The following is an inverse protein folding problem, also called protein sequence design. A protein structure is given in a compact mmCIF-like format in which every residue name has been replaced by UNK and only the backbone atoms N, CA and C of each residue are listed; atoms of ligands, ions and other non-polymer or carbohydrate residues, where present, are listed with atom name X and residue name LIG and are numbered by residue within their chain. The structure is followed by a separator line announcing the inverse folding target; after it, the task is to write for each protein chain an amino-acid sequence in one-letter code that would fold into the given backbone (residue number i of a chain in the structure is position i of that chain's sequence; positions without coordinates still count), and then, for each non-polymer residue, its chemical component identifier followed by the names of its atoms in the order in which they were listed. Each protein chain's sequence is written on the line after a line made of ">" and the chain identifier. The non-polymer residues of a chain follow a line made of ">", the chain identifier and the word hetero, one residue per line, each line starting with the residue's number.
data_IF_463449327714
#
_entry.id   IF_463449327714
#
_cell.length_a   1.000
_cell.length_b   1.000
_cell.length_c   1.000
_cell.angle_alpha   90.00
_cell.angle_beta   90.00
_cell.angle_gamma   90.00
#
_symmetry.space_group_name_H-M   'P 1'
#
loop_
_entity.id
_entity.type
_entity.pdbx_description
1 polymer ?
#
# COMPACT_ATOMS: atom_id res chain seq x y z
N UNK A 1 13.22 27.22 29.94
CA UNK A 1 14.52 26.37 29.02
C UNK A 1 12.81 25.13 28.76
N UNK A 2 12.75 24.92 27.01
CA UNK A 2 12.18 23.88 26.26
C UNK A 2 12.75 22.37 26.74
N UNK A 3 11.92 21.57 27.17
CA UNK A 3 12.34 20.66 27.48
C UNK A 3 13.26 19.54 26.60
N UNK A 4 14.08 19.23 26.98
CA UNK A 4 15.21 18.19 26.25
C UNK A 4 14.32 17.82 25.37
N UNK A 5 14.41 17.08 24.33
CA UNK A 5 13.82 16.81 23.27
C UNK A 5 14.30 14.90 23.90
N UNK A 6 13.31 14.33 24.33
CA UNK A 6 13.67 12.63 25.04
C UNK A 6 13.37 11.53 24.14
N UNK A 7 14.62 10.64 24.05
CA UNK A 7 14.26 9.84 22.83
C UNK A 7 12.97 9.41 23.36
N UNK A 8 12.74 8.99 22.02
CA UNK A 8 11.13 8.45 21.97
C UNK A 8 10.69 6.83 22.39
N UNK A 9 9.45 6.91 23.44
CA UNK A 9 9.94 6.10 24.54
C UNK A 9 9.13 4.97 23.07
N UNK A 10 9.57 3.61 22.77
CA UNK A 10 9.32 2.42 21.88
C UNK A 10 8.12 1.45 22.42
N UNK A 11 7.26 1.51 21.78
CA UNK A 11 5.39 1.30 22.32
C UNK A 11 5.95 -0.76 21.40
N UNK A 12 6.48 -0.38 20.50
CA UNK A 12 6.30 -2.10 19.62
C UNK A 12 8.04 -2.32 19.34
N UNK A 13 8.58 -3.21 19.56
CA UNK A 13 9.72 -3.27 18.87
C UNK A 13 9.76 -4.53 18.30
N UNK A 14 10.59 -4.65 16.73
CA UNK A 14 10.36 -5.51 16.44
C UNK A 14 11.92 -6.18 15.74
N UNK A 15 12.35 -7.80 15.74
CA UNK A 15 13.25 -8.28 15.34
C UNK A 15 13.09 -8.17 13.49
N UNK A 16 13.73 -8.34 13.13
CA UNK A 16 13.62 -8.07 11.98
C UNK A 16 14.23 -9.38 11.39
N UNK A 17 14.62 -10.13 12.27
CA UNK A 17 15.14 -11.78 11.89
C UNK A 17 14.44 -12.90 12.15
N UNK A 18 13.05 -12.68 13.06
CA UNK A 18 11.95 -13.24 13.23
C UNK A 18 10.53 -13.22 12.73
N UNK A 19 10.23 -14.31 12.27
CA UNK A 19 8.53 -14.33 12.02
C UNK A 19 7.58 -13.83 12.82
N UNK A 20 6.55 -12.74 12.10
CA UNK A 20 5.46 -12.24 13.08
C UNK A 20 4.82 -12.68 13.96
N UNK A 21 4.46 -14.24 14.23
CA UNK A 21 4.33 -14.91 15.41
C UNK A 21 5.33 -15.44 16.46
N UNK A 22 6.84 -14.87 15.93
CA UNK A 22 7.40 -15.15 16.87
C UNK A 22 8.65 -13.45 17.64
N UNK A 23 7.59 -12.82 17.61
CA UNK A 23 8.29 -11.35 17.92
C UNK A 23 7.69 -11.19 19.20
N UNK A 24 8.13 -10.34 20.24
CA UNK A 24 8.00 -10.03 21.85
C UNK A 24 7.05 -9.68 22.29
N UNK A 25 6.50 -8.67 21.33
CA UNK A 25 4.98 -7.72 21.51
C UNK A 25 4.40 -8.61 20.09
N UNK A 26 3.35 -9.31 20.68
CA UNK A 26 2.18 -9.93 19.86
C UNK A 26 1.98 -8.40 18.33
N UNK A 27 1.92 -9.15 17.17
CA UNK A 27 1.79 -8.29 16.10
C UNK A 27 -0.23 -8.88 15.87
N UNK A 28 -1.05 -7.96 14.77
CA UNK A 28 -2.03 -8.61 14.26
C UNK A 28 -2.04 -8.30 13.10
N UNK A 29 -2.95 -9.11 12.10
CA UNK A 29 -3.21 -8.83 10.45
C UNK A 29 -4.92 -8.90 10.20
N UNK A 30 -5.45 -8.17 10.82
CA UNK A 30 -6.87 -8.25 11.33
C UNK A 30 -7.29 -7.19 11.89
N UNK A 31 -8.57 -6.60 11.17
CA UNK A 31 -9.15 -5.58 11.95
C UNK A 31 -10.16 -6.06 12.31
N UNK A 32 -10.24 -5.88 13.81
CA UNK A 32 -11.43 -6.15 14.83
C UNK A 32 -11.31 -5.41 16.17
N UNK A 33 -12.95 -5.17 16.55
CA UNK A 33 -13.07 -3.92 17.62
C UNK A 33 -11.91 -4.62 18.90
N UNK A 34 -12.60 -6.33 19.16
CA UNK A 34 -11.81 -7.01 20.72
C UNK A 34 -10.67 -7.02 20.42
N UNK A 35 -9.49 -6.98 19.27
CA UNK A 35 -8.06 -6.90 19.50
C UNK A 35 -7.71 -6.41 20.66
N UNK A 36 -6.95 -6.78 21.61
CA UNK A 36 -6.41 -6.25 22.60
C UNK A 36 -5.32 -5.22 22.81
N UNK A 37 -5.06 -3.95 22.95
CA UNK A 37 -4.11 -3.20 22.58
C UNK A 37 -2.74 -3.46 23.36
N UNK A 38 -1.87 -3.73 22.63
CA UNK A 38 -0.75 -4.36 23.29
C UNK A 38 0.05 -2.65 24.00
N UNK A 39 0.11 -1.85 23.77
CA UNK A 39 0.65 -0.41 24.67
C UNK A 39 -0.36 0.61 24.52
N UNK A 40 -0.07 1.51 25.80
CA UNK A 40 -0.47 2.64 26.11
C UNK A 40 0.14 4.00 25.62
N UNK A 41 -0.41 5.08 25.04
CA UNK A 41 0.18 6.41 25.26
C UNK A 41 -0.72 7.48 25.63
N UNK A 42 -0.07 8.58 26.17
CA UNK A 42 -0.38 9.68 26.54
C UNK A 42 -0.66 10.58 25.36
N UNK A 43 -1.51 11.43 24.95
CA UNK A 43 -1.50 12.82 23.96
C UNK A 43 0.01 13.85 24.20
N UNK A 44 0.25 14.16 23.53
CA UNK A 44 1.49 15.26 23.16
C UNK A 44 2.98 13.62 23.36
N UNK A 45 2.73 13.09 23.97
CA UNK A 45 3.81 11.78 24.47
C UNK A 45 4.52 11.76 22.90
N UNK A 46 5.82 11.64 22.89
CA UNK A 46 6.17 11.31 21.27
C UNK A 46 6.86 9.66 21.57
N UNK A 47 6.68 8.96 20.94
CA UNK A 47 6.87 7.40 21.01
C UNK A 47 7.09 6.48 19.46
N UNK A 48 7.61 5.00 19.09
CA UNK A 48 8.19 4.83 18.50
C UNK A 48 7.74 3.73 18.74
N UNK A 49 7.22 3.34 17.26
CA UNK A 49 6.74 1.79 16.39
C UNK A 49 7.55 1.28 15.77
N UNK A 50 7.94 -0.05 15.72
CA UNK A 50 8.43 -0.58 14.67
C UNK A 50 7.49 -1.69 14.27
N UNK A 51 8.09 -1.57 12.54
CA UNK A 51 7.02 -2.36 12.30
C UNK A 51 8.36 -3.72 11.08
N UNK A 52 7.61 -5.01 11.08
CA UNK A 52 7.94 -5.91 9.86
C UNK A 52 8.03 -5.45 8.57
N UNK A 53 8.19 -5.76 7.71
CA UNK A 53 7.48 -5.63 5.91
C UNK A 53 5.93 -6.49 6.33
N UNK A 54 5.35 -5.88 5.32
CA UNK A 54 3.50 -6.35 5.58
C UNK A 54 3.40 -8.14 5.19
N UNK A 55 4.55 -8.56 4.59
CA UNK A 55 4.38 -10.23 4.48
C UNK A 55 5.09 -11.04 5.07
N UNK A 56 5.95 -10.20 6.14
CA UNK A 56 6.74 -10.40 7.67
C UNK A 56 7.70 -12.01 7.39
N UNK A 57 8.80 -11.01 6.14
CA UNK A 57 10.12 -11.49 5.77
C UNK A 57 9.29 -13.38 4.76
N UNK A 58 8.09 -13.03 4.36
CA UNK A 58 8.00 -14.17 2.92
C UNK A 58 8.84 -14.04 1.97
N UNK A 59 9.49 -12.75 1.55
CA UNK A 59 10.17 -12.17 0.62
C UNK A 59 11.65 -12.11 1.02
N UNK A 60 12.28 -12.52 0.28
CA UNK A 60 13.61 -12.20 0.59
C UNK A 60 15.30 -11.78 -0.67
N UNK A 61 15.54 -11.06 -0.09
CA UNK A 61 16.84 -10.52 -0.62
C UNK A 61 17.65 -10.96 -1.50
N UNK A 62 16.98 -11.65 -2.60
CA UNK A 62 17.57 -12.52 -3.44
C UNK A 62 17.35 -11.71 -4.64
N UNK A 63 18.08 -12.57 -6.22
CA UNK A 63 17.51 -12.75 -7.36
C UNK A 63 16.34 -13.61 -7.86
N UNK A 64 15.61 -14.54 -6.96
CA UNK A 64 14.95 -15.44 -7.19
C UNK A 64 13.22 -14.66 -7.62
N UNK A 65 12.20 -14.98 -7.91
CA UNK A 65 11.11 -14.45 -7.83
C UNK A 65 10.08 -15.40 -7.41
N UNK A 66 10.65 -16.79 -6.90
CA UNK A 66 9.65 -17.58 -6.02
C UNK A 66 8.69 -18.07 -4.79
N UNK A 67 9.91 -16.77 -4.34
CA UNK A 67 8.65 -16.42 -3.05
C UNK A 67 7.41 -15.24 -3.50
N UNK A 68 8.01 -14.41 -4.37
CA UNK A 68 6.83 -13.84 -4.80
C UNK A 68 5.49 -14.52 -5.27
N UNK A 69 6.17 -15.77 -6.11
CA UNK A 69 5.07 -16.82 -6.88
C UNK A 69 4.25 -17.30 -5.53
N UNK A 70 4.87 -17.38 -4.28
CA UNK A 70 4.05 -18.56 -3.75
C UNK A 70 4.31 -18.17 -2.14
N UNK A 71 4.01 -16.53 -1.91
CA UNK A 71 3.81 -15.61 -1.05
C UNK A 71 2.11 -16.16 -0.02
N UNK A 72 2.49 -16.34 0.69
CA UNK A 72 0.73 -16.96 1.54
C UNK A 72 -0.39 -15.20 1.88
N UNK A 73 -1.12 -14.82 0.70
CA UNK A 73 -1.74 -13.91 0.79
C UNK A 73 -2.79 -14.28 1.86
N UNK A 74 -2.81 -14.98 2.67
CA UNK A 74 -3.92 -14.86 3.88
C UNK A 74 -3.18 -14.09 4.85
N UNK A 75 -1.40 -14.17 5.06
CA UNK A 75 -0.95 -13.82 6.43
C UNK A 75 -1.17 -12.45 6.35
N UNK A 76 -1.21 -11.92 5.79
CA UNK A 76 -0.78 -10.25 5.09
C UNK A 76 -2.17 -8.89 5.92
N UNK A 77 -1.44 -8.28 6.58
CA UNK A 77 -1.21 -7.45 6.47
C UNK A 77 -0.33 -7.59 7.73
N UNK A 78 0.90 -7.42 8.37
CA UNK A 78 1.56 -7.83 9.60
C UNK A 78 1.69 -6.56 10.28
N UNK A 79 0.69 -6.15 11.41
CA UNK A 79 0.52 -4.38 11.89
C UNK A 79 1.35 -4.76 13.03
N UNK A 80 2.31 -3.78 13.55
CA UNK A 80 2.48 -3.08 14.82
C UNK A 80 1.13 -2.35 15.71
N UNK A 81 0.10 -2.88 16.72
CA UNK A 81 -0.32 -2.56 17.45
C UNK A 81 -1.27 -3.64 18.01
N UNK A 82 -2.62 -2.91 18.42
CA UNK A 82 -3.06 -1.34 18.72
C UNK A 82 -2.64 -0.94 19.38
N UNK A 83 -2.44 0.53 19.24
CA UNK A 83 -1.75 1.26 20.53
C UNK A 83 -3.41 2.21 21.32
N UNK A 84 -3.48 2.07 22.10
CA UNK A 84 -4.74 2.71 23.01
C UNK A 84 -3.71 3.98 23.15
N UNK A 85 -4.82 5.33 22.96
CA UNK A 85 -3.99 6.42 23.66
C UNK A 85 -5.70 7.04 24.12
N UNK A 86 -5.20 7.62 25.31
CA UNK A 86 -5.69 8.24 26.50
C UNK A 86 -5.29 10.00 26.11
N UNK A 87 -5.92 10.82 26.94
CA UNK A 87 -5.52 12.39 27.41
C UNK A 87 -4.78 12.75 28.17
N UNK A 88 -4.35 13.95 28.67
CA UNK A 88 -3.79 14.73 29.69
C UNK A 88 -4.51 13.89 31.42
N UNK A 89 -5.39 13.76 31.78
CA UNK A 89 -6.14 13.28 32.28
C UNK A 89 -6.29 11.53 32.21
N UNK A 90 -5.71 11.21 31.69
CA UNK A 90 -5.86 9.64 31.71
C UNK A 90 -6.99 8.85 30.96
N UNK A 91 -7.95 9.71 30.40
CA UNK A 91 -8.93 9.50 29.79
C UNK A 91 -9.04 8.74 28.01
N UNK A 92 -9.46 7.57 27.99
CA UNK A 92 -9.62 7.38 26.36
C UNK A 92 -9.73 8.39 25.70
N UNK A 93 -9.08 8.52 24.31
CA UNK A 93 -10.34 8.80 22.88
C UNK A 93 -11.31 7.86 23.10
N UNK A 94 -12.87 8.16 22.72
CA UNK A 94 -14.01 7.89 22.56
C UNK A 94 -14.46 7.96 21.64
N UNK A 95 -15.37 7.36 21.08
CA UNK A 95 -16.23 6.82 19.71
C UNK A 95 -16.08 8.41 18.98
N UNK A 96 -16.53 8.89 18.18
CA UNK A 96 -16.50 9.67 17.66
C UNK A 96 -15.66 11.25 17.91
N UNK A 97 -14.83 10.98 18.32
CA UNK A 97 -13.44 11.97 18.69
C UNK A 97 -12.78 11.78 17.15
N UNK A 98 -11.90 12.61 16.67
CA UNK A 98 -10.36 12.55 16.15
C UNK A 98 -9.30 12.18 16.97
N UNK A 99 -8.54 11.21 16.53
CA UNK A 99 -7.17 10.87 17.05
C UNK A 99 -6.46 11.46 15.89
N UNK A 100 -5.82 12.42 16.09
CA UNK A 100 -4.77 13.86 15.32
C UNK A 100 -3.31 13.11 15.26
N UNK A 101 -2.94 12.82 14.37
CA UNK A 101 -1.38 11.66 14.53
C UNK A 101 -0.84 12.77 13.73
N UNK A 102 0.58 13.40 14.15
CA UNK A 102 1.67 14.03 13.69
C UNK A 102 2.41 12.76 13.38
N UNK A 103 2.93 12.51 11.90
CA UNK A 103 4.33 11.54 11.77
C UNK A 103 5.63 12.36 12.08
N UNK A 104 6.08 12.13 12.96
CA UNK A 104 7.57 13.01 13.00
C UNK A 104 8.78 12.80 11.97
N UNK A 105 9.06 11.50 12.43
CA UNK A 105 9.84 10.57 11.69
C UNK A 105 9.56 9.21 11.43
N UNK A 106 10.34 8.85 10.38
CA UNK A 106 9.68 7.37 10.06
C UNK A 106 10.92 7.01 9.14
N UNK A 107 11.61 5.76 8.67
CA UNK A 107 12.51 5.21 7.89
C UNK A 107 12.61 3.70 7.95
N UNK A 108 14.06 3.16 7.58
CA UNK A 108 13.95 1.42 7.81
C UNK A 108 14.89 1.20 8.79
N UNK A 109 14.72 0.04 9.37
CA UNK A 109 15.45 -0.16 10.80
C UNK A 109 16.39 -0.22 10.15
N UNK A 110 17.31 0.11 11.50
CA UNK A 110 18.93 -0.11 11.53
C UNK A 110 19.84 -1.83 10.78
N UNK A 111 20.38 -2.11 9.94
CA UNK A 111 21.32 -2.95 9.98
C UNK A 111 19.73 -4.05 9.26
N UNK A 112 18.86 -3.41 8.56
CA UNK A 112 17.72 -3.58 7.33
C UNK A 112 17.55 -3.41 6.32
N UNK A 113 18.28 -1.72 6.01
CA UNK A 113 18.53 -0.87 4.77
C UNK A 113 17.84 -1.42 3.17
N UNK A 114 16.74 -2.25 3.47
CA UNK A 114 16.81 -2.91 1.80
C UNK A 114 15.45 -3.33 1.79
N UNK A 115 14.63 -3.10 0.29
CA UNK A 115 13.17 -3.46 0.36
C UNK A 115 13.15 -4.62 -0.95
N UNK A 116 11.91 -4.54 -1.45
CA UNK A 116 11.22 -5.38 -2.74
C UNK A 116 10.40 -4.67 -3.53
N UNK A 117 10.28 -4.35 -4.76
CA UNK A 117 9.21 -4.50 -5.68
C UNK A 117 8.62 -5.50 -5.87
N UNK A 118 7.02 -6.27 -6.32
CA UNK A 118 6.84 -7.44 -6.90
C UNK A 118 5.94 -6.93 -7.80
N UNK A 119 5.88 -7.73 -8.84
CA UNK A 119 4.75 -8.67 -9.43
C UNK A 119 3.87 -9.44 -9.24
N UNK A 120 2.75 -10.01 -8.89
CA UNK A 120 1.99 -11.14 -8.25
C UNK A 120 1.91 -12.22 -9.53
N UNK A 121 2.08 -13.29 -9.44
CA UNK A 121 1.34 -14.39 -10.29
C UNK A 121 -0.02 -13.92 -10.40
N UNK A 122 -0.37 -14.26 -11.61
CA UNK A 122 -2.36 -14.22 -12.00
C UNK A 122 -2.79 -15.06 -11.05
N UNK A 123 -2.34 -16.38 -10.92
CA UNK A 123 -3.07 -17.57 -9.93
C UNK A 123 -3.13 -17.12 -8.81
N UNK A 124 -2.14 -16.26 -8.14
CA UNK A 124 -1.70 -15.54 -6.75
C UNK A 124 -1.47 -14.56 -6.15
N UNK A 125 -2.76 -13.81 -6.77
CA UNK A 125 -3.01 -12.33 -5.96
C UNK A 125 -2.81 -11.42 -7.25
N UNK A 126 -2.61 -11.51 -8.61
CA UNK A 126 -2.37 -10.73 -9.54
C UNK A 126 -2.08 -8.81 -9.62
N UNK A 127 -2.67 -8.03 -10.37
CA UNK A 127 -2.17 -6.95 -9.80
C UNK A 127 -3.00 -6.00 -10.95
N UNK A 128 -2.65 -4.90 -11.12
CA UNK A 128 -3.75 -3.17 -12.20
C UNK A 128 -3.25 -3.97 -14.17
N UNK A 129 -2.33 -4.64 -14.03
CA UNK A 129 -1.83 -5.09 -15.64
C UNK A 129 -1.07 -6.70 -15.52
N UNK A 130 -2.32 -7.72 -14.64
CA UNK A 130 -1.95 -9.05 -15.05
C UNK A 130 -1.75 -9.20 -16.03
N UNK A 131 -3.12 -8.61 -17.17
CA UNK A 131 -3.10 -9.20 -18.50
C UNK A 131 -2.16 -9.54 -19.61
N UNK A 132 -1.09 -8.17 -19.25
CA UNK A 132 -0.07 -7.87 -20.08
C UNK A 132 1.51 -9.09 -18.75
N UNK A 133 1.29 -8.88 -17.79
CA UNK A 133 2.45 -9.45 -16.86
C UNK A 133 2.24 -9.91 -16.15
N UNK A 134 1.23 -11.63 -16.43
CA UNK A 134 0.99 -12.81 -15.29
C UNK A 134 1.60 -13.21 -14.26
N UNK A 135 3.00 -12.93 -14.68
CA UNK A 135 3.95 -14.10 -14.20
C UNK A 135 4.67 -13.31 -12.79
N UNK A 136 5.04 -13.76 -11.56
CA UNK A 136 5.80 -13.39 -10.38
C UNK A 136 7.37 -12.66 -11.02
N UNK A 137 7.52 -11.29 -10.56
CA UNK A 137 8.53 -11.10 -10.80
C UNK A 137 9.11 -10.07 -9.47
N UNK A 138 10.42 -9.60 -9.31
CA UNK A 138 10.38 -8.91 -8.06
C UNK A 138 11.84 -7.71 -8.73
N UNK A 139 11.58 -7.06 -7.84
CA UNK A 139 12.86 -5.83 -8.00
C UNK A 139 13.68 -5.87 -6.28
N UNK A 140 14.35 -5.82 -6.09
CA UNK A 140 15.26 -5.63 -4.68
C UNK A 140 16.17 -4.18 -4.96
N UNK A 141 15.55 -3.55 -3.37
CA UNK A 141 15.91 -2.18 -3.82
C UNK A 141 16.81 -1.97 -2.07
N UNK A 142 18.17 -1.33 -2.18
CA UNK A 142 18.80 -0.76 -1.39
C UNK A 142 18.87 0.71 -0.93
N UNK A 143 19.23 1.08 0.23
CA UNK A 143 18.50 2.24 0.45
C UNK A 143 20.11 2.76 0.66
N UNK A 144 20.68 4.33 0.65
CA UNK A 144 21.76 4.77 0.84
C UNK A 144 21.13 6.21 1.32
N UNK A 145 21.09 6.38 2.91
CA UNK A 145 20.43 6.99 3.39
C UNK A 145 19.14 7.62 2.69
N UNK A 146 18.90 8.73 2.00
CA UNK A 146 17.24 9.10 1.41
C UNK A 146 17.73 8.26 0.17
N UNK A 147 18.64 7.73 -0.24
CA UNK A 147 18.13 7.18 -1.57
C UNK A 147 17.85 5.89 -2.16
N UNK A 148 17.27 5.53 -2.93
CA UNK A 148 16.87 4.19 -3.25
C UNK A 148 17.80 3.67 -4.81
N UNK A 149 17.96 2.73 -4.60
CA UNK A 149 18.30 2.05 -5.97
C UNK A 149 18.63 0.78 -6.29
N UNK A 150 18.00 0.13 -7.25
CA UNK A 150 18.30 -1.41 -7.57
C UNK A 150 18.98 -2.16 -8.38
N UNK A 151 19.44 -3.62 -8.21
CA UNK A 151 20.41 -4.07 -8.86
C UNK A 151 19.88 -4.78 -10.24
N UNK A 152 18.32 -4.53 -9.77
CA UNK A 152 17.68 -5.01 -11.07
C UNK A 152 17.04 -4.05 -11.99
N UNK A 153 17.59 -2.83 -11.33
CA UNK A 153 16.76 -1.64 -12.60
C UNK A 153 17.44 -0.53 -12.75
N UNK A 154 18.61 -1.26 -13.45
CA UNK A 154 19.86 0.17 -13.80
C UNK A 154 20.01 1.66 -14.00
N UNK A 155 20.70 2.07 -13.80
CA UNK A 155 20.55 3.37 -14.41
C UNK A 155 19.30 4.36 -13.55
N UNK A 156 18.91 3.89 -12.85
CA UNK A 156 18.10 4.57 -11.52
C UNK A 156 18.13 4.76 -10.40
N UNK A 157 17.76 6.15 -9.50
CA UNK A 157 18.15 6.15 -8.51
C UNK A 157 17.31 7.49 -7.79
N UNK A 158 16.28 7.18 -7.04
CA UNK A 158 15.63 8.50 -6.52
C UNK A 158 15.60 8.63 -4.72
N UNK A 159 15.30 9.92 -4.38
CA UNK A 159 15.26 10.13 -3.27
C UNK A 159 13.68 9.63 -2.66
N UNK A 160 13.72 8.71 -1.59
CA UNK A 160 12.44 7.68 -1.05
C UNK A 160 11.57 9.18 -0.79
N UNK A 161 10.43 9.01 -0.79
CA UNK A 161 8.89 9.68 -0.13
C UNK A 161 8.42 8.56 0.60
N UNK A 162 8.92 8.61 1.67
CA UNK A 162 9.37 7.37 2.83
C UNK A 162 7.11 7.15 3.48
N UNK A 163 6.52 6.61 3.89
CA UNK A 163 4.92 6.76 4.86
C UNK A 163 4.92 4.94 4.35
N UNK A 164 4.01 5.36 5.60
CA UNK A 164 3.12 4.03 5.38
C UNK A 164 2.00 3.32 5.02
N UNK A 165 2.08 2.37 4.03
CA UNK A 165 0.99 2.09 3.14
C UNK A 165 -0.13 1.70 3.65
N UNK A 166 -0.15 1.34 5.28
CA UNK A 166 -1.36 0.89 6.25
C UNK A 166 -0.78 1.75 7.27
N UNK A 167 -2.38 2.08 7.74
CA UNK A 167 -2.33 2.94 9.27
C UNK A 167 -3.59 3.73 9.27
N UNK A 168 -4.62 3.13 10.81
CA UNK A 168 -5.78 3.12 11.04
C UNK A 168 -6.27 2.90 12.44
N UNK A 169 -7.43 3.51 12.77
CA UNK A 169 -7.79 2.86 14.33
C UNK A 169 -8.57 1.67 13.65
N UNK A 170 -8.86 0.64 15.39
CA UNK A 170 -10.18 -0.45 14.85
C UNK A 170 -11.57 0.16 14.73
N UNK A 171 -11.94 -0.79 13.81
CA UNK A 171 -13.78 -0.50 13.82
C UNK A 171 -14.22 -0.74 14.82
N UNK A 172 -15.50 0.16 15.08
CA UNK A 172 -16.58 -0.88 16.26
C UNK A 172 -17.14 -1.62 15.32
N UNK A 173 -18.17 -2.66 16.35
CA UNK A 173 -18.89 -3.61 15.67
C UNK A 173 -19.51 -3.28 14.62
N UNK A 174 -20.07 -2.49 14.44
CA UNK A 174 -21.16 -1.76 13.93
C UNK A 174 -20.31 -1.24 12.24
N UNK A 175 -19.17 -0.91 12.11
CA UNK A 175 -18.77 -0.47 11.01
C UNK A 175 -17.93 -1.82 10.91
N UNK A 176 -17.52 -3.04 11.07
CA UNK A 176 -16.77 -4.64 11.27
C UNK A 176 -18.02 -4.95 10.10
N UNK A 177 -19.22 -4.70 10.60
CA UNK A 177 -20.33 -5.57 10.27
C UNK A 177 -20.70 -5.02 9.06
N UNK A 178 -21.22 -3.41 8.57
CA UNK A 178 -21.04 -3.02 7.52
C UNK A 178 -20.17 -3.05 6.27
N UNK A 179 -18.89 -3.36 6.66
CA UNK A 179 -18.01 -3.91 5.57
C UNK A 179 -17.57 -5.74 5.44
N UNK A 180 -18.33 -6.12 6.56
CA UNK A 180 -18.26 -7.63 5.83
C UNK A 180 -20.06 -7.56 4.73
N UNK A 181 -20.87 -7.35 5.42
CA UNK A 181 -21.92 -7.31 4.64
C UNK A 181 -21.58 -7.05 3.24
N UNK A 182 -21.16 -5.49 2.79
CA UNK A 182 -20.62 -4.87 1.94
C UNK A 182 -19.57 -5.73 0.73
N UNK A 183 -18.95 -5.79 1.38
CA UNK A 183 -17.95 -6.80 0.74
C UNK A 183 -18.30 -8.17 0.40
N UNK A 184 -19.18 -8.73 0.98
CA UNK A 184 -19.66 -10.36 0.81
C UNK A 184 -20.71 -10.21 -0.39
N UNK A 185 -21.56 -9.25 -0.05
CA UNK A 185 -22.78 -8.54 -1.30
C UNK A 185 -22.05 -8.59 -2.57
N UNK A 186 -20.53 -7.70 -2.68
CA UNK A 186 -20.17 -7.70 -3.66
C UNK A 186 -19.64 -9.17 -4.56
N UNK A 187 -18.60 -10.27 -3.54
CA UNK A 187 -18.58 -10.92 -3.68
C UNK A 187 -19.78 -11.99 -4.34
N UNK A 188 -20.57 -12.24 -3.68
CA UNK A 188 -21.60 -12.79 -3.81
C UNK A 188 -22.47 -12.74 -5.38
N UNK A 189 -22.57 -11.30 -5.55
CA UNK A 189 -22.69 -10.65 -7.35
C UNK A 189 -21.81 -11.60 -8.28
N UNK A 190 -20.90 -11.79 -7.81
CA UNK A 190 -19.52 -12.17 -8.81
C UNK A 190 -19.85 -11.37 -10.08
N UNK A 191 -19.65 -12.47 -11.12
CA UNK A 191 -19.18 -11.61 -12.60
C UNK A 191 -20.64 -10.63 -13.24
N UNK A 192 -21.54 -10.52 -12.85
CA UNK A 192 -22.90 -9.94 -12.62
C UNK A 192 -22.66 -8.32 -11.64
N UNK A 193 -21.81 -8.87 -11.16
CA UNK A 193 -21.97 -7.27 -10.25
C UNK A 193 -21.31 -6.10 -11.23
N UNK A 194 -22.19 -4.81 -10.58
CA UNK A 194 -21.76 -3.57 -11.71
C UNK A 194 -20.62 -2.45 -11.30
N UNK A 195 -19.46 -3.30 -12.03
CA UNK A 195 -17.83 -2.48 -12.03
C UNK A 195 -17.71 -2.15 -13.08
N UNK A 196 -16.53 -0.62 -12.68
CA UNK A 196 -16.40 -0.30 -13.44
C UNK A 196 -14.79 -0.49 -14.19
N UNK A 197 -14.79 -1.56 -14.16
CA UNK A 197 -13.44 -2.32 -13.96
C UNK A 197 -13.43 -3.87 -14.43
N UNK A 198 -14.76 -4.32 -15.33
CA UNK A 198 -14.78 -5.68 -15.50
C UNK A 198 -13.56 -6.38 -16.48
N UNK A 199 -12.78 -5.47 -17.04
CA UNK A 199 -11.14 -5.86 -17.51
C UNK A 199 -10.14 -6.00 -17.13
N UNK A 200 -10.56 -5.19 -15.83
CA UNK A 200 -9.38 -5.71 -14.90
C UNK A 200 -9.85 -6.72 -13.73
N UNK A 201 -10.59 -7.42 -14.00
CA UNK A 201 -11.24 -8.97 -13.61
C UNK A 201 -10.32 -10.17 -13.69
N UNK A 202 -9.03 -9.79 -12.90
CA UNK A 202 -8.27 -11.18 -13.32
C UNK A 202 -8.36 -11.43 -11.81
N UNK A 203 -8.92 -10.80 -10.33
CA UNK A 203 -8.30 -11.23 -9.02
C UNK A 203 -9.87 -11.10 -8.71
N UNK A 204 -10.03 -11.71 -7.43
CA UNK A 204 -11.49 -11.78 -6.53
C UNK A 204 -11.50 -10.28 -5.96
N UNK A 205 -12.97 -9.82 -6.15
CA UNK A 205 -13.53 -8.50 -6.39
C UNK A 205 -13.31 -8.68 -4.93
N UNK A 206 -13.60 -8.79 -3.68
CA UNK A 206 -13.04 -8.64 -2.41
C UNK A 206 -12.38 -10.14 -1.69
N UNK A 207 -11.76 -10.02 -0.40
CA UNK A 207 -11.55 -10.87 0.05
C UNK A 207 -11.82 -10.91 1.70
N UNK A 208 -12.92 -11.76 1.70
CA UNK A 208 -13.41 -12.13 3.03
C UNK A 208 -12.76 -12.54 4.25
N UNK A 209 -13.96 -12.36 5.52
CA UNK A 209 -12.81 -12.55 6.79
C UNK A 209 -12.44 -14.40 6.24
N UNK A 210 -11.32 -14.57 6.96
CA UNK A 210 -10.64 -15.92 6.81
C UNK A 210 -9.41 -16.10 8.11
N UNK A 211 -9.90 -17.38 8.89
CA UNK A 211 -9.09 -17.18 10.17
C UNK A 211 -7.79 -18.13 9.50
N UNK A 212 -7.41 -18.73 8.37
CA UNK A 212 -6.66 -19.05 7.89
C UNK A 212 -5.41 -17.81 8.06
N UNK A 213 -4.29 -18.21 8.18
CA UNK A 213 -3.00 -17.29 8.64
C UNK A 213 -3.28 -16.06 9.31
N UNK A 214 -4.67 -16.15 10.25
CA UNK A 214 -4.72 -15.17 11.10
C UNK A 214 -3.99 -15.01 12.38
N UNK A 215 -3.46 -13.92 12.53
CA UNK A 215 -2.95 -12.99 13.73
C UNK A 215 -3.54 -12.39 14.41
N UNK A 216 -3.98 -12.31 15.69
CA UNK A 216 -4.84 -11.77 16.77
C UNK A 216 -4.20 -10.87 17.83
N UNK A 217 -3.12 -10.29 17.78
CA UNK A 217 -2.57 -10.05 18.91
C UNK A 217 -2.26 -10.87 20.13
N UNK A 218 -3.20 -10.10 21.45
CA UNK A 218 -2.63 -11.01 22.60
C UNK A 218 -3.99 -11.99 23.09
N UNK A 219 -4.76 -11.86 21.81
CA UNK A 219 -5.90 -13.16 22.08
C UNK A 219 -5.71 -14.42 22.13
N UNK A 220 -5.55 -15.36 22.72
CA UNK A 220 -5.29 -16.67 23.04
C UNK A 220 -5.80 -17.93 21.54
N UNK A 221 -4.31 -17.76 21.12
CA UNK A 221 -4.85 -19.22 19.50
C UNK A 221 -5.47 -20.39 20.05
N UNK A 222 -6.69 -20.60 19.44
CA UNK A 222 -7.41 -22.47 19.64
C UNK A 222 -8.29 -21.44 21.15
N UNK A 223 -8.71 -20.38 21.47
CA UNK A 223 -9.42 -20.12 22.37
C UNK A 223 -10.81 -19.80 21.46
N UNK A 224 -11.63 -19.69 22.42
CA UNK A 224 -13.18 -19.45 21.86
C UNK A 224 -13.29 -18.01 21.55
N UNK A 225 -12.42 -17.14 22.04
CA UNK A 225 -12.51 -16.21 21.77
C UNK A 225 -11.43 -15.63 20.27
N UNK A 226 -10.78 -16.26 20.23
CA UNK A 226 -9.61 -16.66 19.01
C UNK A 226 -10.50 -16.93 18.00
N UNK A 227 -11.36 -18.54 17.86
CA UNK A 227 -12.32 -18.58 16.73
C UNK A 227 -13.19 -18.11 16.66
N UNK A 228 -14.08 -17.23 17.29
CA UNK A 228 -15.09 -15.97 16.88
C UNK A 228 -14.38 -14.74 16.35
N UNK A 229 -13.25 -14.36 16.94
CA UNK A 229 -12.80 -13.06 15.99
C UNK A 229 -12.42 -13.22 14.69
N UNK A 230 -11.02 -14.69 14.63
CA UNK A 230 -10.64 -14.83 13.30
C UNK A 230 -11.92 -15.39 12.27
N UNK A 231 -12.96 -15.57 12.97
CA UNK A 231 -13.75 -16.31 11.55
C UNK A 231 -14.76 -14.97 10.93
N UNK A 232 -14.53 -13.91 12.12
CA UNK A 232 -15.24 -12.68 11.72
C UNK A 232 -14.88 -10.90 10.90
N UNK A 233 -13.40 -10.99 11.63
CA UNK A 233 -12.59 -10.00 10.98
C UNK A 233 -11.82 -9.80 9.85
N UNK A 234 -12.26 -9.08 9.90
CA UNK A 234 -11.64 -8.17 7.95
C UNK A 234 -10.46 -8.43 7.88
N UNK A 235 -9.77 -8.89 6.75
CA UNK A 235 -8.77 -8.47 5.99
C UNK A 235 -8.29 -6.96 5.93
N UNK A 236 -6.88 -7.04 6.10
CA UNK A 236 -6.25 -5.69 6.48
C UNK A 236 -6.10 -5.30 5.00
N UNK A 237 -6.55 -6.03 3.58
CA UNK A 237 -5.75 -5.10 2.19
C UNK A 237 -6.94 -4.37 2.34
N UNK A 238 -7.95 -4.01 1.97
CA UNK A 238 -8.72 -2.55 1.35
C UNK A 238 -8.19 -1.87 2.60
N UNK A 239 -7.99 0.05 2.11
CA UNK A 239 -8.25 1.04 2.67
C UNK A 239 -9.59 1.28 2.95
N UNK A 240 -10.37 1.45 3.93
CA UNK A 240 -11.88 2.00 4.56
C UNK A 240 -11.96 3.18 4.96
N UNK A 241 -13.08 3.52 5.77
CA UNK A 241 -13.65 4.47 6.39
C UNK A 241 -12.72 5.00 7.71
N UNK A 242 -11.56 3.74 8.31
CA UNK A 242 -10.72 3.98 9.48
C UNK A 242 -9.35 4.41 8.85
N UNK A 243 -9.22 4.69 7.46
CA UNK A 243 -8.35 4.67 6.67
C UNK A 243 -7.32 2.80 6.80
N UNK A 244 -6.71 2.86 7.39
CA UNK A 244 -5.95 1.88 6.86
C UNK A 244 -5.11 1.38 5.63
N UNK A 245 -4.96 0.28 4.74
CA UNK A 245 -4.54 0.46 3.59
C UNK A 245 -4.97 1.35 2.29
N UNK A 246 -4.68 2.72 2.44
CA UNK A 246 -4.73 3.04 1.63
C UNK A 246 -3.39 3.62 0.71
N UNK A 247 -2.23 3.37 0.99
CA UNK A 247 -1.37 3.58 0.10
C UNK A 247 -0.52 4.49 -0.54
N UNK A 248 -1.32 6.03 0.37
CA UNK A 248 -0.94 7.13 -0.06
C UNK A 248 0.63 8.03 0.09
N UNK A 249 0.88 7.78 -0.80
CA UNK A 249 2.32 8.25 -0.41
C UNK A 249 2.63 9.82 -0.42
N UNK A 250 1.45 10.36 -0.50
CA UNK A 250 1.87 11.69 -0.17
C UNK A 250 1.60 11.64 2.25
N UNK A 251 1.03 10.75 2.22
CA UNK A 251 1.14 10.27 4.21
C UNK A 251 2.42 10.28 4.55
N UNK A 252 3.43 11.01 4.48
CA UNK A 252 4.43 11.14 4.38
C UNK A 252 5.13 11.49 5.94
N UNK A 253 6.43 11.93 5.74
CA UNK A 253 7.36 12.65 6.91
C UNK A 253 6.60 13.82 7.26
N UNK A 254 6.47 14.11 8.61
CA UNK A 254 5.89 15.63 8.45
C UNK A 254 4.42 15.83 8.56
N UNK A 255 3.85 14.87 8.01
CA UNK A 255 1.81 15.03 7.91
C UNK A 255 1.10 14.60 9.18
N UNK A 256 0.22 15.10 9.50
CA UNK A 256 -0.73 15.41 10.43
C UNK A 256 -2.41 14.77 9.74
N UNK A 257 -2.63 13.86 10.38
CA UNK A 257 -3.56 13.02 9.95
C UNK A 257 -4.42 12.84 11.11
N UNK A 258 -6.11 13.02 10.56
CA UNK A 258 -7.24 12.80 11.62
C UNK A 258 -7.76 11.88 11.42
N UNK A 259 -7.67 10.55 12.29
CA UNK A 259 -8.34 9.34 12.23
C UNK A 259 -9.92 9.69 12.76
N UNK A 260 -11.25 8.86 12.49
CA UNK A 260 -12.20 8.60 13.03
C UNK A 260 -12.11 7.81 14.20
N UNK A 261 -12.51 8.36 15.42
CA UNK A 261 -12.24 7.02 16.50
C UNK A 261 -13.51 6.25 16.49
N UNK A 262 -13.75 4.78 16.76
CA UNK A 262 -14.79 4.13 16.40
C UNK A 262 -15.01 3.21 17.82
N UNK A 263 -13.94 2.81 18.67
CA UNK A 263 -13.18 2.28 19.85
C UNK A 263 -13.22 3.18 20.52
N UNK A 264 -13.11 2.41 22.33
CA UNK A 264 -12.33 3.29 23.30
C UNK A 264 -10.92 3.40 23.09
N UNK A 265 -10.12 4.09 23.10
CA UNK A 265 -8.68 4.56 22.99
C UNK A 265 -8.29 3.91 21.35
N UNK A 266 -9.31 4.43 20.45
CA UNK A 266 -9.15 4.39 19.56
C UNK A 266 -8.21 3.22 18.65
N UNK A 267 -7.22 2.54 19.18
CA UNK A 267 -6.60 1.30 19.03
C UNK A 267 -5.97 1.63 17.84
N UNK A 268 -4.89 2.44 17.63
CA UNK A 268 -4.14 2.61 16.22
C UNK A 268 -3.38 1.64 16.22
N UNK A 269 -3.04 1.26 14.75
CA UNK A 269 -2.77 0.31 14.51
C UNK A 269 -2.02 0.46 13.32
N UNK A 270 -0.33 0.31 12.81
CA UNK A 270 0.66 0.68 11.43
C UNK A 270 1.05 -0.77 11.18
N UNK A 271 1.47 -0.23 9.79
CA UNK A 271 2.70 -1.67 9.59
C UNK A 271 2.54 -1.31 7.70
N UNK A 272 3.37 -2.15 7.05
CA UNK A 272 3.23 -2.06 5.72
C UNK A 272 4.27 -0.76 5.15
N UNK A 273 5.67 -0.98 5.56
CA UNK A 273 6.32 0.58 5.32
C UNK A 273 6.38 0.88 3.97
N UNK A 274 6.96 1.74 3.42
CA UNK A 274 7.13 2.01 1.83
C UNK A 274 8.60 3.08 1.81
N UNK A 275 9.66 2.88 1.29
CA UNK A 275 10.36 3.15 1.48
C UNK A 275 9.80 4.45 0.57
N UNK A 276 9.48 3.77 -0.86
CA UNK A 276 8.70 5.02 -1.94
C UNK A 276 7.85 4.48 -2.78
N UNK A 277 6.77 5.03 -3.13
CA UNK A 277 5.53 4.25 -3.98
C UNK A 277 5.16 5.21 -5.50
N UNK A 278 4.91 5.01 -6.39
CA UNK A 278 4.16 5.06 -7.45
C UNK A 278 2.72 5.57 -7.10
N UNK A 279 1.88 6.63 -7.42
CA UNK A 279 0.62 6.75 -7.24
C UNK A 279 0.09 5.60 -8.24
N UNK A 280 -1.21 4.87 -7.52
CA UNK A 280 -2.04 3.65 -7.52
C UNK A 280 -1.37 2.67 -7.56
N UNK A 281 0.01 2.24 -6.93
CA UNK A 281 0.86 1.18 -6.58
C UNK A 281 0.47 0.25 -7.58
N UNK A 282 0.41 0.58 -8.80
CA UNK A 282 0.05 -0.33 -10.09
C UNK A 282 0.82 -1.75 -10.02
N UNK A 283 1.50 -2.13 -9.27
CA UNK A 283 1.77 -3.84 -9.23
C UNK A 283 1.31 -4.22 -8.26
N UNK A 284 0.72 -3.78 -7.48
CA UNK A 284 0.21 -4.27 -6.09
C UNK A 284 1.22 -5.13 -5.19
N UNK A 285 1.94 -5.56 -5.30
CA UNK A 285 3.47 -5.86 -4.56
C UNK A 285 4.09 -4.72 -5.08
N UNK A 286 3.49 -3.30 -4.88
CA UNK A 286 4.02 -2.45 -5.05
C UNK A 286 4.41 -1.34 -4.18
N UNK A 287 4.83 -0.50 -4.04
CA UNK A 287 5.88 0.52 -3.40
C UNK A 287 7.31 0.30 -3.28
N UNK A 288 8.30 0.32 -2.53
CA UNK A 288 9.32 -0.40 -2.36
C UNK A 288 9.32 -0.89 -0.73
N UNK A 289 8.53 -2.16 -0.47
CA UNK A 289 7.98 -2.75 0.61
C UNK A 289 9.42 -3.12 1.43
N UNK A 290 9.34 -2.39 2.77
CA UNK A 290 10.20 -2.25 4.21
C UNK A 290 9.89 -2.61 5.02
N UNK A 291 10.87 -3.79 6.09
CA UNK A 291 10.59 -3.12 7.67
C UNK A 291 10.86 -1.87 7.94
N UNK A 292 10.62 -0.76 8.75
CA UNK A 292 10.49 0.13 9.48
C UNK A 292 9.94 0.54 10.60
N UNK A 293 10.30 2.21 10.78
CA UNK A 293 10.03 2.34 12.32
C UNK A 293 9.16 3.86 11.61
N UNK A 294 8.12 4.51 13.16
CA UNK A 294 7.53 5.38 12.59
C UNK A 294 7.77 6.08 14.55
N UNK A 295 7.80 7.34 14.25
CA UNK A 295 8.03 7.95 15.28
C UNK A 295 6.73 9.30 15.40
N UNK A 296 5.85 9.32 16.44
CA UNK A 296 4.73 9.71 16.51
C UNK A 296 3.99 10.64 17.42
N UNK A 297 3.17 11.27 17.42
CA UNK A 297 2.77 12.36 18.20
C UNK A 297 1.26 12.33 18.34
N UNK A 298 0.78 11.94 19.14
CA UNK A 298 -0.80 11.63 18.87
C UNK A 298 -1.77 12.82 19.99
N UNK A 299 -2.71 13.56 19.58
CA UNK A 299 -3.57 14.34 20.21
C UNK A 299 -5.23 13.83 19.94
N UNK A 300 -5.89 14.20 20.93
CA UNK A 300 -7.64 13.89 20.91
C UNK A 300 -8.42 15.22 20.38
N UNK A 301 -9.14 15.36 19.67
CA UNK A 301 -9.84 16.11 19.60
C UNK A 301 -11.35 15.71 19.57
N UNK A 302 -11.82 15.84 20.79
CA UNK A 302 -13.51 15.36 21.85
C UNK A 302 -14.46 15.78 20.76
N UNK A 303 -15.30 14.82 20.67
CA UNK A 303 -16.54 15.00 19.18
C UNK A 303 -15.94 15.91 18.05
N UNK A 304 -14.47 15.59 17.40
CA UNK A 304 -13.93 16.12 16.17
C UNK A 304 -14.53 15.31 14.69
N UNK A 305 -15.38 14.17 15.25
CA UNK A 305 -16.24 13.24 14.11
C UNK A 305 -17.74 14.24 13.41
N UNK A 306 -17.98 15.11 14.57
CA UNK A 306 -19.34 15.62 13.94
C UNK A 306 -18.77 16.90 13.85
N UNK A 307 -17.98 17.65 14.44
CA UNK A 307 -17.77 18.87 14.35
C UNK A 307 -17.02 18.71 12.78
N UNK A 308 -16.23 17.78 12.05
CA UNK A 308 -15.59 18.19 10.78
C UNK A 308 -15.72 17.00 9.95
N UNK A 309 -15.98 15.95 10.45
CA UNK A 309 -16.70 15.09 9.10
C UNK A 309 -17.72 14.57 8.83
N UNK A 310 -18.26 15.44 7.93
CA UNK A 310 -19.60 15.08 7.38
C UNK A 310 -20.05 14.02 6.76
N UNK A 311 -20.65 12.68 7.51
CA UNK A 311 -21.19 11.49 6.73
C UNK A 311 -21.59 11.54 5.33
N UNK A 312 -20.66 10.69 4.38
CA UNK A 312 -20.97 10.88 3.14
C UNK A 312 -21.49 8.81 2.80
N UNK A 313 -22.69 8.59 3.49
CA UNK A 313 -23.45 7.38 3.84
C UNK A 313 -24.83 7.29 3.95
N UNK A 314 -24.81 6.07 4.36
CA UNK A 314 -26.00 5.57 4.48
C UNK A 314 -25.93 5.38 5.94
N UNK A 315 -24.34 5.43 6.76
CA UNK A 315 -24.28 5.85 8.16
C UNK A 315 -23.26 6.53 8.54
N UNK A 316 -23.93 6.99 10.02
CA UNK A 316 -22.63 8.25 10.40
C UNK A 316 -21.19 7.43 10.40
N UNK A 317 -21.20 6.53 10.10
CA UNK A 317 -19.90 6.15 9.68
C UNK A 317 -19.22 6.21 8.83
N UNK A 318 -19.60 6.21 7.93
CA UNK A 318 -19.42 6.65 6.06
C UNK A 318 -18.20 8.11 6.36
N UNK A 319 -16.97 8.01 6.73
CA UNK A 319 -16.47 9.22 6.97
C UNK A 319 -14.80 8.23 7.16
N UNK A 320 -14.32 9.47 6.29
CA UNK A 320 -12.49 9.15 6.08
C UNK A 320 -11.85 9.76 6.76
N UNK A 321 -10.44 9.38 7.02
CA UNK A 321 -9.39 10.25 7.45
C UNK A 321 -9.04 11.66 6.53
N UNK A 322 -8.56 12.81 7.10
CA UNK A 322 -8.66 14.06 6.37
C UNK A 322 -6.99 13.83 6.75
N UNK A 323 -6.01 14.23 5.90
CA UNK A 323 -4.65 15.09 6.32
C UNK A 323 -3.97 15.82 6.00
N UNK A 324 -2.96 16.50 6.31
CA UNK A 324 -2.71 18.08 5.93
C UNK A 324 -0.98 16.99 5.55
N UNK A 325 -0.29 17.73 4.10
CA UNK A 325 0.90 17.12 3.78
C UNK A 325 2.05 17.72 4.75
N UNK A 326 2.66 16.87 4.77
CA UNK A 326 3.94 17.32 5.79
C UNK A 326 4.94 18.32 4.43
N UNK A 327 5.85 19.14 5.21
CA UNK A 327 6.84 20.12 4.50
C UNK A 327 7.81 19.38 3.68
N UNK A 328 8.18 18.07 3.91
CA UNK A 328 9.39 17.20 3.55
C UNK A 328 8.69 16.12 2.69
N UNK A 329 9.04 17.13 0.96
CA UNK A 329 8.50 15.81 -0.39
C UNK A 329 10.27 15.92 -0.91
N UNK A 330 10.26 14.51 -2.23
CA UNK A 330 11.35 15.37 -2.87
C UNK A 330 10.86 15.55 -3.78
N UNK A 331 11.72 17.07 -4.07
CA UNK A 331 11.82 17.97 -5.01
C UNK A 331 12.15 17.63 -6.72
N UNK A 332 11.45 17.44 -7.70
CA UNK A 332 11.21 17.15 -9.20
C UNK A 332 10.74 18.45 -9.60
N UNK A 333 11.68 19.09 -10.55
CA UNK A 333 11.46 19.79 -11.18
C UNK A 333 10.64 19.90 -12.76
N UNK A 334 11.53 18.33 -13.17
CA UNK A 334 11.42 17.93 -14.47
C UNK A 334 10.18 16.78 -14.62
N UNK A 335 9.17 16.89 -15.44
CA UNK A 335 8.31 15.89 -15.53
C UNK A 335 8.17 15.23 -16.83
N UNK A 336 8.37 13.86 -17.37
CA UNK A 336 7.46 13.78 -18.68
C UNK A 336 6.29 12.65 -18.54
N UNK A 337 4.90 13.79 -19.05
CA UNK A 337 3.63 13.02 -18.68
C UNK A 337 2.82 12.34 -20.26
N UNK A 338 2.23 11.21 -19.52
CA UNK A 338 1.73 10.35 -20.30
C UNK A 338 0.30 10.66 -20.00
N UNK A 339 -0.71 10.29 -21.22
CA UNK A 339 -2.11 10.63 -20.96
C UNK A 339 -2.68 9.23 -21.15
N UNK A 340 -3.28 8.95 -21.29
CA UNK A 340 -4.62 7.70 -21.18
C UNK A 340 -6.09 8.23 -20.97
N UNK A 341 -7.00 7.67 -21.80
CA UNK A 341 -8.09 7.44 -22.14
C UNK A 341 -8.87 6.32 -22.17
N UNK A 342 -10.58 6.77 -21.80
CA UNK A 342 -11.23 5.52 -21.43
C UNK A 342 -11.44 4.64 -23.13
N UNK A 343 -10.42 4.28 -23.37
CA UNK A 343 -10.65 3.48 -24.35
C UNK A 343 -9.47 2.78 -24.51
N UNK A 344 -9.61 1.08 -24.25
CA UNK A 344 -9.01 -0.06 -24.13
C UNK A 344 -8.24 -0.44 -25.09
N UNK A 345 -7.15 -1.06 -25.03
CA UNK A 345 -6.16 -1.85 -25.52
C UNK A 345 -6.68 -2.43 -27.03
N UNK A 346 -7.80 -2.92 -27.26
CA UNK A 346 -8.62 -3.21 -28.29
C UNK A 346 -9.30 -2.30 -28.63
N UNK A 347 -9.32 -1.28 -28.75
CA UNK A 347 -9.79 0.11 -28.79
C UNK A 347 -11.61 0.25 -28.52
N UNK A 348 -11.81 -0.65 -27.89
CA UNK A 348 -13.39 -0.89 -27.25
C UNK A 348 -13.35 0.46 -26.38
N UNK A 349 -14.60 1.34 -26.93
CA UNK A 349 -14.85 2.51 -25.79
C UNK A 349 -15.84 2.30 -24.72
N UNK A 350 -15.15 3.38 -23.20
CA UNK A 350 -15.83 2.88 -21.92
C UNK A 350 -16.06 3.92 -21.72
N UNK A 351 -17.66 4.06 -20.92
CA UNK A 351 -17.72 5.54 -20.57
C UNK A 351 -17.46 6.22 -19.19
N UNK A 352 -16.71 7.09 -19.36
CA UNK A 352 -16.19 7.78 -17.89
C UNK A 352 -14.91 6.97 -16.76
N UNK A 353 -14.72 5.91 -17.65
CA UNK A 353 -14.04 5.07 -16.58
C UNK A 353 -12.63 5.47 -16.73
N UNK A 354 -12.05 5.86 -15.33
CA UNK A 354 -10.69 6.50 -15.08
C UNK A 354 -9.76 5.58 -14.82
N UNK A 355 -10.34 4.14 -14.67
CA UNK A 355 -9.60 3.07 -14.31
C UNK A 355 -8.76 2.64 -15.33
N UNK A 356 -9.47 2.74 -16.29
CA UNK A 356 -9.00 2.12 -18.12
C UNK A 356 -8.31 3.19 -18.26
N UNK A 357 -8.85 4.78 -18.24
CA UNK A 357 -7.59 5.75 -18.61
C UNK A 357 -6.43 5.81 -18.02
N UNK A 358 -6.43 5.55 -16.91
CA UNK A 358 -4.72 5.36 -16.22
C UNK A 358 -4.01 3.94 -16.86
N UNK A 359 -4.73 2.93 -17.15
CA UNK A 359 -4.32 1.57 -17.27
C UNK A 359 -3.21 2.32 -18.79
N UNK A 360 -4.30 3.12 -19.32
CA UNK A 360 -4.02 3.26 -20.86
C UNK A 360 -2.54 4.32 -20.27
N UNK A 361 -2.73 5.32 -19.64
CA UNK A 361 -1.09 6.22 -19.16
C UNK A 361 0.02 5.40 -19.10
N UNK A 362 -0.08 4.35 -17.69
CA UNK A 362 0.59 3.57 -17.29
C UNK A 362 1.43 2.88 -18.81
N UNK A 363 0.99 2.06 -19.54
CA UNK A 363 0.93 1.33 -20.44
C UNK A 363 1.88 2.22 -21.76
N UNK A 364 1.24 3.09 -22.48
CA UNK A 364 1.69 4.01 -22.75
C UNK A 364 3.28 4.64 -22.21
N UNK A 365 3.70 5.16 -21.00
CA UNK A 365 4.88 5.00 -20.68
C UNK A 365 5.70 3.97 -20.26
N UNK A 366 4.93 2.82 -20.13
CA UNK A 366 6.04 1.45 -20.23
C UNK A 366 6.41 1.50 -21.49
N UNK A 367 5.48 1.31 -22.96
CA UNK A 367 6.25 1.27 -24.10
C UNK A 367 7.02 2.13 -24.28
N UNK A 368 7.08 3.43 -24.27
CA UNK A 368 7.57 4.40 -24.44
C UNK A 368 9.13 4.55 -23.83
N UNK A 369 9.01 3.82 -21.96
CA UNK A 369 10.26 3.76 -21.35
C UNK A 369 11.20 2.25 -21.69
N UNK A 370 10.64 1.57 -22.66
CA UNK A 370 11.27 0.44 -23.34
C UNK A 370 11.97 0.74 -24.19
N UNK A 371 11.74 1.78 -25.49
CA UNK A 371 12.50 2.38 -25.84
C UNK A 371 13.96 2.50 -25.85
N UNK A 372 14.38 3.18 -24.58
CA UNK A 372 15.86 3.39 -23.81
C UNK A 372 16.66 2.15 -23.17
N UNK A 373 15.90 0.97 -23.27
CA UNK A 373 16.51 -0.28 -23.21
C UNK A 373 16.46 -1.01 -21.99
N UNK A 374 15.19 -0.17 -21.16
CA UNK A 374 14.60 -1.22 -20.23
C UNK A 374 13.90 -2.42 -20.52
N UNK A 375 13.44 -3.12 -19.94
CA UNK A 375 12.23 -4.69 -19.98
C UNK A 375 11.12 -4.06 -19.56
N UNK A 376 10.08 -4.42 -20.26
CA UNK A 376 8.31 -3.67 -19.79
C UNK A 376 8.63 -4.22 -18.19
N UNK A 377 8.53 -5.01 -17.59
CA UNK A 377 8.46 -5.45 -16.53
C UNK A 377 9.65 -4.29 -15.49
N UNK A 378 10.90 -4.15 -16.07
CA UNK A 378 11.37 -3.36 -15.02
C UNK A 378 10.82 -1.98 -15.08
N UNK A 379 10.24 -1.53 -15.70
CA UNK A 379 9.51 0.25 -16.12
C UNK A 379 7.99 -0.14 -14.88
N UNK A 380 7.42 -1.67 -15.16
CA UNK A 380 6.13 -1.48 -14.51
C UNK A 380 6.27 -1.57 -12.82
N UNK A 381 7.64 -2.55 -12.88
CA UNK A 381 8.03 -2.33 -11.35
C UNK A 381 8.35 -1.06 -10.77
N UNK A 382 9.11 -0.58 -11.86
CA UNK A 382 9.60 1.04 -11.37
C UNK A 382 8.44 2.15 -11.25
N UNK A 383 7.31 1.95 -12.10
CA UNK A 383 6.22 2.91 -11.96
C UNK A 383 5.57 2.61 -10.77
N UNK A 384 5.59 1.44 -10.25
CA UNK A 384 5.08 0.94 -8.46
C UNK A 384 5.90 1.21 -7.69
N UNK A 385 6.86 2.27 -7.50
CA UNK A 385 7.80 2.18 -6.93
C UNK A 385 8.28 4.10 -6.58
N UNK A 386 8.79 3.97 -7.72
CA UNK A 386 9.34 5.65 -7.83
C UNK A 386 8.22 6.60 -7.74
N UNK A 387 8.34 7.77 -7.20
CA UNK A 387 7.22 8.63 -6.83
C UNK A 387 6.90 9.55 -7.92
N UNK A 388 6.39 8.97 -9.11
CA UNK A 388 5.45 8.89 -10.26
C UNK A 388 3.92 9.75 -9.75
N UNK A 389 3.37 10.70 -10.39
CA UNK A 389 1.90 11.07 -10.20
C UNK A 389 1.53 11.05 -10.86
N UNK A 390 0.24 10.09 -10.65
CA UNK A 390 -1.05 9.88 -11.11
C UNK A 390 -1.95 10.69 -10.84
N UNK A 391 -2.77 11.37 -12.38
CA UNK A 391 -4.21 12.39 -11.55
C UNK A 391 -5.05 12.02 -12.53
N UNK A 392 -6.26 11.65 -11.79
CA UNK A 392 -8.08 11.59 -12.64
C UNK A 392 -7.82 13.47 -13.24
N UNK A 393 -7.62 13.48 -14.64
CA UNK A 393 -6.92 14.94 -15.07
C UNK A 393 -8.55 15.79 -15.59
N UNK A 394 -9.85 14.81 -16.19
CA UNK A 394 -10.74 14.95 -16.58
C UNK A 394 -11.71 13.70 -16.09
N UNK A 395 -12.82 13.66 -15.75
CA UNK A 395 -13.72 12.74 -15.74
C UNK A 395 -15.44 13.34 -15.86
N UNK A 396 -15.44 14.20 -16.74
CA UNK A 396 -16.53 14.77 -17.09
C UNK A 396 -16.77 14.99 -18.20
N UNK A 397 -15.78 14.43 -19.38
CA UNK A 397 -16.19 15.04 -20.45
C UNK A 397 -16.23 13.80 -21.16
N UNK A 398 -17.58 13.40 -21.45
CA UNK A 398 -18.50 12.47 -22.25
C UNK A 398 -17.76 12.26 -23.59
N UNK A 399 -17.02 11.26 -24.11
CA UNK A 399 -17.26 9.61 -23.30
C UNK A 399 -15.89 9.27 -22.34
N UNK A 400 -15.38 9.86 -22.60
CA UNK A 400 -13.79 9.66 -21.86
C UNK A 400 -13.46 10.29 -20.60
N UNK A 401 -13.60 9.51 -19.83
CA UNK A 401 -11.85 10.15 -18.56
C UNK A 401 -10.88 10.39 -18.95
N UNK A 402 -10.27 11.31 -18.80
CA UNK A 402 -8.74 11.66 -19.14
C UNK A 402 -7.84 11.26 -17.57
N UNK A 403 -6.74 9.96 -18.00
CA UNK A 403 -6.05 10.13 -16.64
C UNK A 403 -4.52 10.53 -17.03
N UNK A 404 -3.46 11.13 -16.44
CA UNK A 404 -2.00 11.24 -16.84
C UNK A 404 -1.45 10.36 -15.47
N UNK A 405 0.02 9.76 -16.19
CA UNK A 405 1.02 9.67 -15.48
C UNK A 405 2.01 10.45 -15.44
N UNK A 406 2.56 11.15 -14.32
CA UNK A 406 3.98 11.72 -14.77
C UNK A 406 5.01 10.97 -14.48
N UNK A 407 6.12 11.20 -14.90
CA UNK A 407 7.08 10.22 -13.87
C UNK A 407 8.43 11.29 -14.01
N UNK A 408 9.34 11.66 -12.96
CA UNK A 408 10.53 12.56 -12.97
C UNK A 408 11.45 12.41 -13.62
N UNK A 409 11.93 12.89 -15.02
CA UNK A 409 12.95 13.09 -15.49
C UNK A 409 14.56 12.74 -15.08
N UNK A 410 14.97 13.47 -13.80
CA UNK A 410 15.66 13.20 -12.87
C UNK A 410 15.46 12.14 -12.25
N UNK A 411 15.33 11.34 -12.32
CA UNK A 411 15.56 9.40 -11.82
C UNK A 411 16.40 8.98 -12.31
N UNK A 412 16.81 9.06 -13.78
CA UNK A 412 17.15 8.41 -14.89
C UNK A 412 18.47 9.20 -14.50
N UNK A 413 19.65 7.96 -15.02
CA UNK A 413 21.08 8.48 -15.25
C UNK A 413 21.16 8.95 -17.12
N UNK A 414 20.08 8.73 -17.54
CA UNK A 414 20.05 9.32 -19.23
C UNK A 414 18.90 10.27 -19.72
N UNK A 415 19.12 11.08 -20.33
CA UNK A 415 17.81 11.59 -20.52
C UNK A 415 17.08 10.88 -21.76
N UNK A 416 15.95 10.99 -21.33
CA UNK A 416 14.84 9.91 -21.45
C UNK A 416 13.47 11.20 -22.59
N UNK A 417 14.11 12.24 -22.37
CA UNK A 417 13.01 13.23 -23.39
C UNK A 417 12.45 13.04 -25.08
N UNK A 418 11.45 13.23 -26.03
CA UNK A 418 11.64 13.04 -26.74
C UNK A 418 12.66 13.69 -27.47
N UNK A 419 13.87 13.22 -28.76
CA UNK A 419 14.45 13.71 -29.54
C UNK A 419 13.91 13.83 -31.01
N UNK A 420 14.45 14.48 -32.05
CA UNK A 420 14.26 14.98 -33.02
C UNK A 420 14.82 13.83 -33.77
N UNK A 421 15.97 13.17 -33.67
CA UNK A 421 16.70 12.06 -34.05
C UNK A 421 16.23 10.05 -33.44
N UNK A 422 15.11 10.77 -32.66
CA UNK A 422 14.34 8.88 -32.04
C UNK A 422 15.34 9.06 -30.35
N UNK A 423 14.79 7.73 -29.88
CA UNK A 423 15.77 7.35 -28.62
C UNK A 423 17.14 6.72 -29.30
N UNK A 424 18.26 6.63 -28.09
CA UNK A 424 19.35 6.29 -28.30
C UNK A 424 19.41 4.95 -29.04
N UNK A 425 20.29 4.87 -29.93
CA UNK A 425 19.77 3.20 -30.67
C UNK A 425 21.67 2.29 -30.16
N UNK A 426 21.13 1.42 -29.19
CA UNK A 426 22.38 0.58 -28.14
C UNK A 426 22.38 0.71 -27.03
N UNK A 427 23.24 -0.78 -26.34
CA UNK A 427 22.56 -0.24 -24.76
C UNK A 427 23.25 0.64 -23.86
N UNK A 428 22.80 1.57 -23.24
CA UNK A 428 22.75 2.24 -22.19
C UNK A 428 23.18 1.86 -20.49
N UNK A 429 22.04 0.75 -20.72
CA UNK A 429 22.06 -0.42 -19.59
C UNK A 429 22.71 -1.78 -19.80
N UNK A 430 23.86 -1.23 -18.85
CA UNK A 430 24.97 -3.23 -18.89
C UNK A 430 23.70 -3.53 -18.18
N UNK A 431 23.14 -4.09 -18.60
CA UNK A 431 22.49 -5.59 -18.11
C UNK A 431 23.45 -6.17 -17.31
N UNK A 432 23.89 -6.17 -16.37
CA UNK A 432 24.10 -7.46 -15.31
C UNK A 432 23.06 -8.36 -15.61
N UNK A 433 23.71 -9.61 -16.13
CA UNK A 433 23.08 -10.71 -16.91
C UNK A 433 21.91 -11.41 -15.58
N UNK A 434 21.52 -10.33 -14.72
CA UNK A 434 20.54 -10.82 -13.54
C UNK A 434 19.20 -10.39 -13.01
N UNK A 435 19.34 -9.35 -14.14
CA UNK A 435 17.61 -9.60 -14.21
C UNK A 435 16.70 -11.01 -14.24
N UNK A 436 16.28 -11.67 -13.64
CA UNK A 436 15.86 -13.04 -13.81
C UNK A 436 15.04 -13.12 -14.82
N UNK A 437 15.64 -13.78 -15.84
CA UNK A 437 14.94 -13.84 -16.74
C UNK A 437 13.61 -15.01 -16.60
N UNK A 438 12.58 -14.58 -16.32
CA UNK A 438 11.35 -15.20 -16.14
C UNK A 438 11.16 -16.34 -16.77
N UNK A 439 11.47 -17.92 -17.01
CA UNK A 439 11.93 -18.89 -17.48
C UNK A 439 10.50 -19.48 -18.12
N UNK A 440 9.83 -18.57 -19.43
CA UNK A 440 8.65 -19.20 -20.16
C UNK A 440 8.21 -18.28 -21.54
N UNK A 441 9.40 -18.89 -22.78
CA UNK A 441 8.76 -18.30 -23.63
C UNK A 441 7.50 -18.55 -24.33
N UNK A 442 6.77 -18.21 -24.58
CA UNK A 442 5.91 -18.50 -25.98
C UNK A 442 4.77 -19.30 -25.79
N UNK A 443 3.44 -18.96 -26.05
CA UNK A 443 2.32 -19.34 -26.19
C UNK A 443 1.43 -20.49 -25.15
N UNK A 444 0.75 -20.53 -24.46
CA UNK A 444 -0.29 -21.35 -23.85
C UNK A 444 -1.62 -20.42 -23.93
N UNK A 445 -2.55 -21.69 -23.89
CA UNK A 445 -4.20 -21.66 -24.13
C UNK A 445 -4.88 -21.04 -23.03
N UNK A 446 -5.85 -20.12 -23.52
CA UNK A 446 -7.01 -19.30 -22.62
C UNK A 446 -7.65 -20.74 -22.15
N UNK A 447 -7.08 -20.52 -20.72
CA UNK A 447 -8.11 -21.91 -19.97
C UNK A 447 -9.35 -21.48 -19.86
N UNK A 448 -10.60 -22.26 -20.28
CA UNK A 448 -12.16 -22.28 -20.16
C UNK A 448 -12.09 -22.24 -18.90
N UNK A 449 -12.89 -21.09 -18.14
CA UNK A 449 -13.50 -20.56 -16.87
C UNK A 449 -13.54 -22.03 -16.53
N UNK A 450 -13.21 -22.27 -15.18
CA UNK A 450 -13.54 -23.66 -14.26
C UNK A 450 -14.84 -23.97 -13.80
N UNK A 451 -15.53 -22.85 -13.36
CA UNK A 451 -16.83 -22.33 -12.94
C UNK A 451 -17.77 -22.93 -14.23
N UNK A 452 -17.65 -23.07 -15.34
CA UNK A 452 -18.93 -23.77 -16.14
C UNK A 452 -18.46 -25.48 -16.28
N UNK A 453 -19.48 -25.97 -15.06
CA UNK A 453 -19.73 -27.17 -14.80
C UNK A 453 -20.98 -27.02 -13.39
#
# INVERSE_FOLDING_TARGET
>A
MAPLIKTPRAIVTVDPNKRPWEQTVPLHNRWHPEIPAVGEVQEGEVFRVETVDWTGRQIQNDDSAEDMKNIDLTSVHNLSGPIRVTDTEGKAAMPGDLLVVEILNLGPLPGDEWGFTGIFDRENGGGFLTDHFPKACKAIWDFEGIWASSRHIPGVRFPGLIHPGLIGTAPSHELLNIWNEREKALVDEGEDALTLGKHLHTRPLALLPNSTGALLGKVEKGSKDWERIAAEACRTIPGRENGGNCDIKNLSRGCKVYFPVFVEGANLSMGDMHFSQGDGEVSFCGAIEMSGFLELKCSIMRGGMEQYLTPMGPSKLNVNPIFEIGPLEPRFSEWLVFEGLSVDENGKQHYLDASIAYKRAVLNCIDYLSKFGYTKEQIYLLLSCCPCEGRISGIVDVPNACATLAIPVSIFDQDIRPKKGGPPVGPRLITRGDCPSCPYEGSMPTQKNLSAA
#
